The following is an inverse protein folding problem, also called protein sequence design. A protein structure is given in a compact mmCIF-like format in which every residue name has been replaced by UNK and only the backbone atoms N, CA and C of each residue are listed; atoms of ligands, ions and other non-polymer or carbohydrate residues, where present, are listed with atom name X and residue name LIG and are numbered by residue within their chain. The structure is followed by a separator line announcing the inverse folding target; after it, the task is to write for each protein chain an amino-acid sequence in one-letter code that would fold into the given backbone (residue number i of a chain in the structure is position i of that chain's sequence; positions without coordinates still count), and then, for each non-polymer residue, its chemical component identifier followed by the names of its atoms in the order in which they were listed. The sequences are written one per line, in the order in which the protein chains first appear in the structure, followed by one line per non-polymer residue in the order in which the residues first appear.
data_IF_594520275711
#
_entry.id   IF_594520275711
#
_cell.length_a   1.000
_cell.length_b   1.000
_cell.length_c   1.000
_cell.angle_alpha   90.00
_cell.angle_beta   90.00
_cell.angle_gamma   90.00
#
_symmetry.space_group_name_H-M   'P 1'
#
loop_
_entity.id
_entity.type
_entity.pdbx_description
1 polymer ?
#
# COMPACT_ATOMS: atom_id res chain seq x y z
N UNK A 1 -17.14 8.35 17.21
CA UNK A 1 -16.95 7.09 16.13
C UNK A 1 -15.21 6.83 15.88
N UNK A 2 -14.54 5.91 16.44
CA UNK A 2 -13.38 5.61 15.49
C UNK A 2 -13.22 5.47 13.91
N UNK A 3 -12.17 6.16 13.28
CA UNK A 3 -12.14 6.09 11.98
C UNK A 3 -12.25 4.89 11.41
N UNK A 4 -13.19 4.83 10.59
CA UNK A 4 -13.26 3.69 9.49
C UNK A 4 -12.81 3.79 8.53
N UNK A 5 -11.77 2.73 8.10
CA UNK A 5 -11.44 2.90 7.12
C UNK A 5 -12.35 2.38 5.38
N UNK A 6 -13.32 2.13 6.17
CA UNK A 6 -14.61 1.92 5.03
C UNK A 6 -15.16 3.30 4.50
N UNK A 7 -15.17 2.85 2.80
CA UNK A 7 -16.14 4.55 2.62
C UNK A 7 -17.39 3.71 2.23
N UNK A 8 -18.17 4.58 1.74
CA UNK A 8 -19.57 4.61 1.62
C UNK A 8 -19.84 3.72 0.60
N UNK A 9 -20.68 2.06 0.81
CA UNK A 9 -21.08 0.95 -0.19
C UNK A 9 -19.64 0.21 -0.19
N UNK A 10 -18.72 0.03 0.52
CA UNK A 10 -17.99 -0.48 0.67
C UNK A 10 -18.35 -1.90 1.60
N UNK A 11 -17.54 -2.59 1.86
CA UNK A 11 -17.66 -4.07 2.63
C UNK A 11 -16.67 -3.31 3.76
N UNK A 12 -16.83 -4.03 4.73
CA UNK A 12 -15.90 -3.38 5.94
C UNK A 12 -14.57 -3.16 6.00
N UNK A 13 -13.91 -2.56 6.01
CA UNK A 13 -12.27 -2.57 5.43
C UNK A 13 -12.02 -2.81 6.91
N UNK A 14 -10.74 -3.86 7.51
CA UNK A 14 -10.21 -4.03 8.68
C UNK A 14 -9.16 -4.42 8.25
N UNK A 15 -8.26 -4.35 9.29
CA UNK A 15 -6.61 -4.94 9.90
C UNK A 15 -5.94 -3.49 9.39
N UNK A 16 -6.35 -2.52 9.20
CA UNK A 16 -5.46 -1.45 9.44
C UNK A 16 -4.81 -1.30 10.86
N UNK A 17 -4.07 -0.51 10.58
CA UNK A 17 -3.22 0.28 11.82
C UNK A 17 -3.23 1.70 12.12
N UNK A 18 -3.70 2.26 13.03
CA UNK A 18 -3.58 3.83 13.25
C UNK A 18 -4.91 4.03 12.76
N UNK A 19 -4.84 5.56 12.24
CA UNK A 19 -5.84 6.64 12.27
C UNK A 19 -6.35 6.31 10.21
N UNK A 20 -5.09 5.76 9.55
CA UNK A 20 -5.26 6.11 7.86
C UNK A 20 -4.83 5.24 7.07
N UNK A 21 -5.46 4.88 6.23
CA UNK A 21 -4.82 4.11 4.94
C UNK A 21 -5.27 4.62 3.60
N UNK A 22 -4.56 4.17 2.78
CA UNK A 22 -4.92 4.06 1.15
C UNK A 22 -6.03 3.42 0.66
N UNK A 23 -7.24 3.89 0.48
CA UNK A 23 -8.50 2.68 -0.09
C UNK A 23 -8.95 4.03 -1.55
N UNK A 24 -8.60 3.10 -2.27
CA UNK A 24 -8.90 3.43 -3.96
C UNK A 24 -10.45 3.28 -4.52
N UNK A 25 -11.16 2.86 -3.40
CA UNK A 25 -12.75 2.53 -3.87
C UNK A 25 -13.52 3.75 -3.56
N UNK A 26 -13.04 4.63 -4.28
CA UNK A 26 -13.62 6.18 -4.76
C UNK A 26 -14.89 6.52 -5.53
N UNK A 27 -15.98 6.47 -4.74
CA UNK A 27 -17.26 6.15 -5.29
C UNK A 27 -17.50 5.17 -6.60
N UNK A 28 -17.05 3.59 -5.41
CA UNK A 28 -16.92 2.14 -5.53
C UNK A 28 -16.47 1.97 -7.19
N UNK A 29 -15.79 0.50 -7.46
CA UNK A 29 -15.23 0.40 -8.44
C UNK A 29 -14.86 0.76 -9.63
N UNK A 30 -15.13 2.29 -9.61
CA UNK A 30 -15.31 3.03 -11.31
C UNK A 30 -13.93 4.01 -11.37
N UNK A 31 -13.38 4.01 -10.36
CA UNK A 31 -12.42 5.13 -10.18
C UNK A 31 -10.78 4.31 -10.40
N UNK A 32 -10.03 5.17 -11.51
CA UNK A 32 -8.63 4.37 -11.36
C UNK A 32 -7.68 5.19 -11.12
N UNK A 33 -6.30 5.00 -10.95
CA UNK A 33 -5.42 6.36 -10.68
C UNK A 33 -4.07 5.38 -10.30
N UNK A 34 -3.00 6.56 -10.12
CA UNK A 34 -1.86 5.95 -9.99
C UNK A 34 -0.98 7.25 -8.72
N UNK A 35 -0.64 6.21 -7.72
CA UNK A 35 0.27 6.69 -6.96
C UNK A 35 1.56 6.51 -6.74
N UNK A 36 2.67 7.17 -6.86
CA UNK A 36 3.80 7.33 -6.64
C UNK A 36 4.31 7.92 -5.64
N UNK A 37 5.54 7.59 -4.87
CA UNK A 37 5.81 7.81 -3.70
C UNK A 37 7.19 8.87 -4.12
N UNK A 38 7.91 9.77 -3.15
CA UNK A 38 9.22 9.99 -3.84
C UNK A 38 10.21 8.93 -3.60
N UNK A 39 11.32 9.46 -4.45
CA UNK A 39 12.43 8.26 -4.11
C UNK A 39 13.06 8.19 -2.87
N UNK A 40 13.35 6.89 -2.24
CA UNK A 40 14.22 6.88 -1.59
C UNK A 40 15.43 5.77 -1.55
N UNK A 41 16.06 5.90 -0.78
CA UNK A 41 17.10 4.78 -0.17
C UNK A 41 16.62 3.36 -0.23
N UNK A 42 16.97 2.25 -0.41
CA UNK A 42 16.72 1.21 0.01
C UNK A 42 17.71 0.53 1.34
N UNK A 43 17.41 0.69 2.56
CA UNK A 43 18.34 0.88 4.10
C UNK A 43 18.42 -0.70 4.33
N UNK A 44 17.36 -1.47 4.21
CA UNK A 44 16.61 -2.34 5.08
C UNK A 44 16.71 -3.76 4.40
N UNK A 45 16.44 -5.40 4.93
CA UNK A 45 16.42 -6.20 4.01
C UNK A 45 14.97 -6.55 3.25
N UNK A 46 13.70 -5.73 3.72
CA UNK A 46 12.67 -6.16 3.08
C UNK A 46 11.74 -4.98 3.48
N UNK A 47 10.95 -4.90 2.15
CA UNK A 47 9.68 -3.95 2.83
C UNK A 47 8.41 -4.85 3.01
N UNK A 48 7.81 -3.62 4.29
CA UNK A 48 6.99 -5.16 4.62
C UNK A 48 5.42 -3.45 4.17
N UNK A 49 4.57 -4.13 4.47
CA UNK A 49 3.33 -3.31 3.99
C UNK A 49 1.76 -4.11 4.34
N UNK A 50 0.72 -3.79 4.55
CA UNK A 50 -0.65 -3.96 5.26
C UNK A 50 -1.77 -4.38 3.69
N UNK A 51 -2.15 -5.37 3.04
CA UNK A 51 -2.55 -5.08 1.79
C UNK A 51 -3.90 -5.85 1.86
N UNK A 52 -5.03 -5.36 0.95
CA UNK A 52 -6.68 -6.10 1.07
C UNK A 52 -7.34 -5.05 -0.33
N UNK A 53 -8.41 -5.64 -0.73
CA UNK A 53 -8.57 -5.46 -2.01
C UNK A 53 -8.87 -6.52 -3.25
N UNK A 54 -8.98 -6.01 -4.28
CA UNK A 54 -8.71 -6.57 -5.63
C UNK A 54 -7.64 -7.54 -5.54
N UNK A 55 -8.00 -8.77 -6.18
CA UNK A 55 -6.64 -9.88 -6.85
C UNK A 55 -6.70 -9.71 -8.65
N UNK A 56 -5.91 -8.68 -8.93
CA UNK A 56 -5.66 -8.31 -10.18
C UNK A 56 -4.12 -7.86 -10.39
N UNK A 57 -3.72 -8.42 -10.42
CA UNK A 57 -1.82 -8.62 -10.89
C UNK A 57 -1.96 -7.60 -12.04
N UNK A 58 -0.36 -7.17 -11.59
CA UNK A 58 -0.23 -5.52 -12.66
C UNK A 58 -1.28 -4.31 -12.99
N UNK A 59 -2.64 -4.72 -12.53
CA UNK A 59 -3.64 -3.77 -12.83
C UNK A 59 -3.74 -2.72 -10.96
N UNK A 60 -3.82 -3.57 -10.47
CA UNK A 60 -4.27 -3.24 -8.93
C UNK A 60 -3.57 -3.81 -8.21
N UNK A 61 -2.66 -3.25 -7.34
CA UNK A 61 -1.22 -3.73 -7.51
C UNK A 61 -0.51 -2.68 -6.24
N UNK A 62 0.37 -3.03 -5.46
CA UNK A 62 1.62 -2.31 -4.91
C UNK A 62 2.90 -3.19 -5.71
N UNK A 63 3.61 -1.59 -6.42
CA UNK A 63 4.81 -1.91 -7.07
C UNK A 63 5.92 -1.34 -6.54
N UNK A 64 7.15 -1.92 -6.45
CA UNK A 64 8.47 -1.51 -5.75
C UNK A 64 9.30 -1.69 -7.29
N UNK A 65 9.71 0.15 -7.55
CA UNK A 65 10.63 0.13 -8.93
C UNK A 65 12.22 0.77 -8.28
N UNK A 66 13.17 0.09 -8.72
CA UNK A 66 14.21 0.13 -8.66
C UNK A 66 14.96 0.41 -10.45
N UNK A 67 15.64 1.53 -9.51
CA UNK A 67 16.18 2.32 -11.27
C UNK A 67 15.05 2.03 -12.46
N UNK A 68 14.31 2.44 -12.25
CA UNK A 68 13.45 2.58 -13.61
C UNK A 68 12.29 1.43 -13.86
N UNK A 69 12.73 0.30 -13.30
CA UNK A 69 11.77 -1.11 -13.32
C UNK A 69 11.33 -1.79 -12.19
N UNK A 70 10.14 -2.18 -12.58
CA UNK A 70 9.23 -3.10 -11.74
C UNK A 70 10.32 -3.50 -10.85
N UNK A 71 10.82 -4.64 -10.09
CA UNK A 71 11.57 -5.23 -9.47
C UNK A 71 10.46 -6.22 -8.29
N UNK A 72 9.24 -5.68 -7.89
CA UNK A 72 8.19 -6.83 -6.86
C UNK A 72 7.11 -5.97 -7.09
N UNK A 73 6.19 -6.34 -7.07
CA UNK A 73 4.47 -6.80 -6.93
C UNK A 73 3.87 -7.36 -6.08
N UNK A 74 2.87 -6.86 -5.27
CA UNK A 74 1.88 -7.47 -5.13
C UNK A 74 0.31 -7.24 -5.09
N UNK A 75 -0.49 -7.72 -4.78
CA UNK A 75 -2.32 -7.54 -5.24
C UNK A 75 -3.01 -7.71 -4.09
N UNK A 76 -4.40 -7.48 -3.87
CA UNK A 76 -5.27 -7.71 -2.25
C UNK A 76 -5.65 -9.55 -3.19
N UNK A 77 -6.39 -9.75 -2.42
CA UNK A 77 -6.99 -11.66 -2.31
C UNK A 77 -8.82 -11.56 -2.46
N UNK A 78 -9.14 -10.38 -2.92
CA UNK A 78 -10.68 -9.84 -2.91
C UNK A 78 -11.12 -9.94 -1.56
N UNK A 79 -10.80 -9.27 -0.66
CA UNK A 79 -10.72 -9.34 0.78
C UNK A 79 -10.22 -7.73 1.18
N UNK A 80 -11.35 -7.41 2.15
CA UNK A 80 -11.01 -6.45 2.62
C UNK A 80 -10.41 -6.53 3.77
N UNK A 81 -10.07 -7.18 4.33
CA UNK A 81 -9.24 -7.57 5.30
C UNK A 81 -7.59 -7.13 5.06
N UNK A 82 -6.92 -6.42 5.41
CA UNK A 82 -6.12 -5.70 5.09
C UNK A 82 -4.43 -6.80 5.92
N UNK A 83 -4.08 -7.61 5.55
CA UNK A 83 -3.12 -8.45 5.99
C UNK A 83 -1.17 -7.89 5.21
N UNK A 84 -0.74 -8.51 6.18
CA UNK A 84 0.70 -8.20 6.04
C UNK A 84 1.36 -8.80 5.33
N UNK A 85 2.36 -8.24 4.08
CA UNK A 85 2.98 -9.00 2.92
C UNK A 85 4.16 -8.23 3.19
N UNK A 86 5.31 -8.64 2.30
CA UNK A 86 6.90 -8.17 2.31
C UNK A 86 7.63 -8.52 1.35
N UNK A 87 8.30 -7.71 0.76
CA UNK A 87 9.32 -8.30 0.01
C UNK A 87 10.57 -8.28 1.00
N UNK A 88 11.47 -9.28 0.27
CA UNK A 88 12.81 -9.58 0.30
C UNK A 88 13.20 -8.47 -0.94
N UNK A 89 14.28 -7.29 -0.70
CA UNK A 89 14.91 -6.43 -1.11
C UNK A 89 16.51 -6.20 -0.95
N UNK A 90 16.93 -7.25 -0.25
CA UNK A 90 18.60 -6.98 0.08
C UNK A 90 20.00 -7.21 -0.71
N UNK A 91 18.86 -7.62 -2.06
CA UNK A 91 19.77 -7.20 -3.09
C UNK A 91 19.65 -6.41 -3.88
N UNK A 92 18.50 -5.55 -3.44
CA UNK A 92 18.79 -4.06 -3.91
C UNK A 92 19.36 -2.96 -2.85
N UNK A 93 20.07 -3.27 -1.54
CA UNK A 93 20.20 -2.57 -1.03
C UNK A 93 21.30 -1.44 -1.67
N UNK A 94 21.25 -0.27 -0.65
CA UNK A 94 21.60 1.21 -1.01
C UNK A 94 21.23 2.10 -2.34
N UNK A 95 20.48 1.39 -3.16
CA UNK A 95 19.57 1.66 -4.03
C UNK A 95 18.63 2.69 -4.08
N UNK A 96 18.45 3.32 -5.19
CA UNK A 96 16.99 4.50 -5.39
C UNK A 96 15.78 3.87 -5.93
N UNK A 97 15.02 3.57 -4.76
CA UNK A 97 13.48 3.40 -5.60
C UNK A 97 12.25 4.13 -4.85
N UNK A 98 11.31 3.69 -5.77
CA UNK A 98 9.86 4.34 -5.55
C UNK A 98 8.77 2.93 -5.29
N UNK A 99 7.86 3.44 -3.90
CA UNK A 99 7.06 2.95 -4.39
C UNK A 99 5.58 3.39 -5.26
N UNK A 100 4.79 2.45 -6.11
CA UNK A 100 3.91 2.61 -7.31
C UNK A 100 2.66 1.78 -6.66
N UNK A 101 1.61 2.54 -6.36
CA UNK A 101 -0.09 2.07 -6.16
C UNK A 101 -0.63 2.16 -7.09
N UNK A 102 -1.31 1.21 -8.06
CA UNK A 102 -1.81 1.00 -9.33
C UNK A 102 -3.18 0.38 -8.96
N UNK A 103 -4.30 1.50 -9.48
CA UNK A 103 -5.55 0.48 -9.60
C UNK A 103 -5.99 1.33 -11.07
N UNK A 104 -6.18 0.39 -12.01
CA UNK A 104 -6.47 0.63 -13.33
C UNK A 104 -7.94 -0.60 -13.55
N UNK A 105 -8.44 -1.31 -12.27
CA UNK A 105 -9.51 -2.05 -12.74
C UNK A 105 -11.03 -1.39 -12.24
N UNK A 106 -11.60 -1.07 -13.63
CA UNK A 106 -13.06 -1.18 -13.27
C UNK A 106 -14.46 -2.13 -13.41
N UNK A 107 -14.60 -2.59 -11.88
CA UNK A 107 -15.89 -3.05 -12.25
C UNK A 107 -15.38 -4.17 -10.85
N UNK A 108 -16.08 -5.44 -10.55
CA UNK A 108 -15.31 -5.94 -9.03
C UNK A 108 -14.15 -6.22 -8.69
N UNK A 109 -14.29 -5.90 -6.89
CA UNK A 109 -12.85 -5.90 -7.03
C UNK A 109 -12.15 -4.75 -7.27
N UNK A 110 -12.11 -4.00 -8.28
CA UNK A 110 -11.96 -2.90 -8.89
C UNK A 110 -11.03 -1.60 -7.77
N UNK A 111 -10.24 -2.09 -7.20
CA UNK A 111 -9.73 -1.00 -5.71
C UNK A 111 -8.58 -1.87 -5.12
N UNK A 112 -7.80 -1.10 -4.17
CA UNK A 112 -6.71 -1.58 -3.33
C UNK A 112 -6.82 -0.92 -2.29
N UNK A 113 -6.33 -1.82 -1.11
CA UNK A 113 -6.38 -1.15 0.20
C UNK A 113 -4.89 -1.27 0.57
N UNK A 114 -4.05 -0.30 0.77
CA UNK A 114 -2.62 -0.14 1.92
C UNK A 114 -2.88 0.60 2.81
N UNK A 115 -1.62 -0.31 3.77
CA UNK A 115 -1.38 0.32 4.33
C UNK A 115 0.09 0.14 5.35
N UNK A 116 0.86 0.74 6.23
CA UNK A 116 1.91 0.73 6.98
C UNK A 116 2.82 0.18 6.03
N UNK A 117 3.09 0.61 5.08
CA UNK A 117 4.87 0.65 4.22
C UNK A 117 5.88 1.25 4.58
N UNK A 118 6.34 0.09 5.19
CA UNK A 118 8.07 0.28 6.03
C UNK A 118 8.85 -0.97 5.73
N UNK A 119 10.16 -0.26 5.55
CA UNK A 119 11.47 -1.22 5.73
C UNK A 119 11.90 -1.52 7.07
N UNK A 120 12.18 -2.81 6.72
CA UNK A 120 12.57 -3.58 8.09
C UNK A 120 13.68 -4.94 7.76
N UNK A 121 14.08 -5.25 9.13
CA UNK A 121 15.07 -6.28 8.71
C UNK A 121 14.68 -7.53 9.59
N UNK A 122 13.00 -7.52 9.54
CA UNK A 122 12.17 -7.85 10.38
C UNK A 122 11.87 -9.11 9.62
N UNK A 123 12.20 -10.97 9.78
CA UNK A 123 11.95 -11.84 8.68
C UNK A 123 10.58 -12.51 8.93
N UNK A 124 10.04 -12.08 9.85
CA UNK A 124 8.44 -12.64 10.13
C UNK A 124 7.36 -11.17 10.06
N UNK A 125 6.65 -11.26 8.23
CA UNK A 125 5.62 -10.19 8.28
C UNK A 125 4.27 -10.61 8.96
N UNK A 126 4.33 -10.68 10.02
CA UNK A 126 3.09 -10.73 10.82
C UNK A 126 2.78 -10.01 12.19
N UNK A 127 3.85 -9.86 12.92
CA UNK A 127 4.02 -8.73 13.87
C UNK A 127 3.68 -7.42 13.49
N UNK A 128 3.42 -6.20 13.94
CA UNK A 128 3.62 -4.85 13.47
C UNK A 128 4.65 -4.56 13.63
N UNK A 129 5.09 -3.93 12.88
CA UNK A 129 6.99 -2.96 12.96
C UNK A 129 6.40 -2.46 14.82
N UNK A 130 7.95 -2.20 14.78
CA UNK A 130 7.94 -1.04 16.37
C UNK A 130 7.29 0.15 15.59
N UNK A 131 6.42 1.04 16.43
CA UNK A 131 5.70 2.34 16.13
C UNK A 131 6.59 3.25 15.65
N UNK A 132 7.92 3.03 15.71
CA UNK A 132 8.59 4.42 14.62
C UNK A 132 8.30 4.07 14.04
N UNK A 133 7.51 4.89 12.99
CA UNK A 133 7.23 4.96 11.34
C UNK A 133 8.53 6.12 11.20
N UNK A 134 9.33 4.86 10.23
CA UNK A 134 9.91 5.50 9.09
C UNK A 134 9.49 6.93 8.41
N UNK A 135 10.05 7.85 8.64
CA UNK A 135 10.14 9.15 7.86
C UNK A 135 9.11 9.42 7.06
N UNK A 136 9.91 8.05 5.84
CA UNK A 136 9.49 8.12 4.50
C UNK A 136 7.64 7.38 4.66
N UNK A 137 7.63 6.50 5.36
CA UNK A 137 6.04 6.23 5.72
C UNK A 137 5.35 7.15 5.84
N UNK A 138 5.53 8.32 7.00
CA UNK A 138 4.90 9.39 7.12
C UNK A 138 4.86 10.59 5.89
N UNK A 139 5.36 10.25 4.67
CA UNK A 139 5.60 11.28 3.80
C UNK A 139 4.90 10.68 2.74
N UNK A 140 4.74 9.05 2.51
CA UNK A 140 3.88 8.29 1.82
C UNK A 140 2.43 8.60 1.88
N UNK A 141 2.13 8.71 3.43
CA UNK A 141 0.70 9.30 4.03
C UNK A 141 0.58 10.37 3.52
N UNK A 142 1.25 11.52 4.23
CA UNK A 142 0.91 13.11 3.51
C UNK A 142 0.98 13.25 1.97
N UNK A 143 1.56 12.49 1.26
CA UNK A 143 1.24 12.62 -0.27
C UNK A 143 -0.15 12.32 -0.97
N UNK A 144 -0.76 10.45 -0.30
CA UNK A 144 -2.27 10.67 -0.79
C UNK A 144 -2.58 11.36 -0.35
N UNK A 145 -2.77 12.17 0.75
CA UNK A 145 -4.11 13.37 0.71
C UNK A 145 -4.39 14.38 -0.16
N UNK A 146 -3.47 13.85 -1.14
CA UNK A 146 -3.13 15.39 -2.60
C UNK A 146 -3.49 14.93 -3.33
N UNK A 147 -3.65 13.49 -4.22
CA UNK A 147 -4.09 13.16 -5.21
C UNK A 147 -5.95 12.22 -4.97
N UNK A 148 -5.95 11.45 -6.14
CA UNK A 148 -7.64 11.23 -6.88
C UNK A 148 -7.50 9.73 -5.60
N UNK A 149 -6.62 9.16 -4.81
CA UNK A 149 -7.17 8.55 -3.66
C UNK A 149 -7.49 9.07 -2.70
N UNK A 150 -8.82 8.45 -1.90
CA UNK A 150 -9.05 8.78 -0.49
C UNK A 150 -8.11 8.73 0.69
N UNK A 151 -7.60 9.14 1.36
CA UNK A 151 -7.08 8.76 2.39
C UNK A 151 -7.96 9.07 3.26
N UNK A 152 -8.28 7.68 4.06
CA UNK A 152 -9.45 8.00 5.26
C UNK A 152 -8.89 7.41 6.26
N UNK A 153 -8.80 8.74 6.98
CA UNK A 153 -8.49 8.75 8.86
C UNK A 153 -9.46 7.97 9.33
#
# INVERSE_FOLDING_TARGET
KPPSGTLPNQMNVSGFLGNGLVNTYFRGDRTTGTLTSPEFTIQRKRIAFLIGGGRHPGKTCIELHVDGRVVRTATGQNNELLQWRGWDVAEFGERTARIRIVDQVTGGWGHINIDHIGQTDQRQVGTPPPPALDPWTQYVQVLLGSNEFMFVR
#
